data_IF_938665336894
#
_entry.id   IF_938665336894
#
_cell.length_a   1.000
_cell.length_b   1.000
_cell.length_c   1.000
_cell.angle_alpha   90.00
_cell.angle_beta   90.00
_cell.angle_gamma   90.00
#
_symmetry.space_group_name_H-M   'P 1'
#
loop_
_entity.id
_entity.type
_entity.pdbx_description
1 polymer ?
#
# COMPACT_ATOMS: atom_id res chain seq x y z
N UNK A 1 9.36 0.93 1.00
CA UNK A 1 8.15 0.92 -0.01
C UNK A 1 6.75 0.65 1.44
N UNK A 2 5.80 1.45 1.46
CA UNK A 2 4.40 1.46 2.04
C UNK A 2 3.55 1.22 1.03
N UNK A 3 2.56 0.31 1.40
CA UNK A 3 1.05 -0.01 0.52
C UNK A 3 0.17 0.22 1.49
N UNK A 4 -0.67 1.28 1.77
CA UNK A 4 -1.56 1.76 2.83
C UNK A 4 -2.54 1.99 2.23
N UNK A 5 -3.91 1.52 3.32
CA UNK A 5 -5.10 0.96 2.68
C UNK A 5 -6.26 1.92 3.96
N UNK A 6 -6.46 2.63 3.71
CA UNK A 6 -7.44 3.45 4.85
C UNK A 6 -8.67 2.31 5.18
N UNK A 7 -9.48 2.16 5.85
CA UNK A 7 -11.03 1.37 6.28
C UNK A 7 -11.55 2.14 7.08
N UNK A 8 -13.07 2.44 6.82
CA UNK A 8 -14.33 2.73 7.83
C UNK A 8 -14.39 1.71 8.76
N UNK A 9 -13.93 1.92 10.59
CA UNK A 9 -15.04 0.90 10.95
C UNK A 9 -16.34 1.46 11.64
N UNK A 10 -17.06 0.77 11.57
CA UNK A 10 -17.93 0.75 11.84
C UNK A 10 -18.98 0.58 13.36
N UNK A 11 -19.24 0.87 13.91
CA UNK A 11 -19.87 0.37 15.20
C UNK A 11 -20.90 -0.66 15.38
N UNK A 12 -20.87 -1.50 16.29
CA UNK A 12 -22.18 -2.67 16.18
C UNK A 12 -23.97 -2.21 15.54
N UNK A 13 -24.25 -0.85 15.76
CA UNK A 13 -25.28 -0.43 15.48
C UNK A 13 -25.09 0.29 13.67
N UNK A 14 -23.70 -0.14 12.87
CA UNK A 14 -23.18 0.94 11.49
C UNK A 14 -23.24 2.30 12.13
N UNK A 15 -23.23 2.79 13.37
CA UNK A 15 -22.86 4.10 13.13
C UNK A 15 -20.87 3.96 13.01
N UNK A 16 -20.79 5.14 12.45
CA UNK A 16 -19.05 5.53 11.94
C UNK A 16 -18.52 5.92 13.55
N UNK A 17 -17.47 4.81 13.61
CA UNK A 17 -16.62 5.08 15.05
C UNK A 17 -15.42 5.62 14.38
N UNK A 18 -14.29 4.73 13.54
CA UNK A 18 -13.55 5.83 13.11
C UNK A 18 -13.02 5.02 11.88
N UNK A 19 -11.68 6.04 11.51
CA UNK A 19 -10.75 5.23 10.33
C UNK A 19 -9.92 4.39 10.95
N UNK A 20 -9.18 3.40 10.07
CA UNK A 20 -8.09 2.28 10.35
C UNK A 20 -7.04 2.61 9.01
N UNK A 21 -6.12 2.65 8.98
CA UNK A 21 -5.21 2.62 8.07
C UNK A 21 -4.57 1.45 8.33
N UNK A 22 -4.41 0.55 7.29
CA UNK A 22 -3.33 -0.73 7.71
C UNK A 22 -2.32 -0.24 6.57
N UNK A 23 -0.77 -0.61 6.69
CA UNK A 23 -0.06 -0.62 6.33
C UNK A 23 0.91 -1.73 5.92
N UNK A 24 0.95 -1.96 4.81
CA UNK A 24 2.63 -3.02 4.62
C UNK A 24 3.39 -2.72 3.93
N UNK A 25 4.62 -2.72 5.01
CA UNK A 25 6.25 -1.93 4.63
C UNK A 25 6.64 -3.20 3.83
N UNK A 26 7.47 -3.04 2.67
CA UNK A 26 8.53 -3.89 1.97
C UNK A 26 9.94 -3.21 2.20
N UNK A 27 10.63 -3.47 3.11
CA UNK A 27 11.75 -2.86 3.67
C UNK A 27 12.60 -3.49 2.66
N UNK A 28 14.27 -2.57 1.92
CA UNK A 28 14.83 -3.45 1.57
C UNK A 28 16.52 -2.84 1.82
N UNK A 29 17.31 -3.88 1.53
CA UNK A 29 18.76 -3.37 2.16
C UNK A 29 19.19 -2.47 0.70
N UNK A 30 19.99 -1.27 1.30
CA UNK A 30 20.45 -0.58 0.22
C UNK A 30 21.23 -0.90 -1.06
N UNK A 31 20.75 -1.12 -2.51
CA UNK A 31 20.97 -1.56 -3.26
C UNK A 31 21.18 -0.67 -4.35
N UNK A 32 22.18 -0.25 -5.57
CA UNK A 32 22.24 0.84 -6.47
C UNK A 32 21.06 0.15 -7.62
N UNK A 33 20.42 -0.55 -7.36
CA UNK A 33 19.18 -0.67 -8.67
C UNK A 33 18.28 -0.08 -7.94
N UNK A 34 18.22 0.38 -6.74
CA UNK A 34 17.13 1.23 -5.81
C UNK A 34 17.11 2.34 -5.96
N UNK A 35 18.49 2.94 -6.29
CA UNK A 35 18.46 4.42 -6.11
C UNK A 35 17.69 5.10 -7.51
N UNK A 36 17.51 4.30 -8.34
CA UNK A 36 16.93 5.08 -9.75
C UNK A 36 15.34 5.14 -9.54
N UNK A 37 14.92 4.65 -8.48
CA UNK A 37 13.36 4.19 -8.36
C UNK A 37 12.51 5.29 -8.20
N UNK A 38 13.24 6.36 -7.38
CA UNK A 38 12.29 7.55 -6.96
C UNK A 38 11.58 7.31 -5.57
N UNK A 39 10.26 8.16 -5.97
CA UNK A 39 8.90 8.03 -4.90
C UNK A 39 8.15 8.01 -5.81
N UNK A 40 6.87 7.02 -5.40
CA UNK A 40 6.01 6.94 -5.88
C UNK A 40 4.72 6.71 -4.60
N UNK A 41 3.52 7.66 -5.05
CA UNK A 41 2.45 7.24 -3.69
C UNK A 41 1.26 7.05 -4.52
N UNK A 42 0.58 6.29 -3.94
CA UNK A 42 -0.73 6.13 -5.29
C UNK A 42 -1.95 5.79 -3.90
N UNK A 43 -3.01 6.29 -3.82
CA UNK A 43 -3.71 5.88 -3.03
C UNK A 43 -5.49 5.61 -3.39
N UNK A 44 -5.97 4.46 -2.71
CA UNK A 44 -6.98 4.11 -3.53
C UNK A 44 -8.14 4.82 -2.40
N UNK A 45 -9.15 5.77 -2.78
CA UNK A 45 -10.54 5.81 -2.07
C UNK A 45 -11.71 5.26 -2.28
N UNK A 46 -12.81 5.03 -1.33
CA UNK A 46 -14.10 4.41 -1.15
C UNK A 46 -14.73 5.39 -2.14
N UNK A 47 -15.20 4.98 -3.68
CA UNK A 47 -15.95 6.47 -4.06
C UNK A 47 -15.50 7.02 -5.54
N UNK A 48 -14.49 6.92 -5.51
CA UNK A 48 -13.82 7.94 -6.64
C UNK A 48 -13.41 7.40 -7.70
N UNK A 49 -14.38 5.96 -8.06
CA UNK A 49 -14.46 5.93 -9.63
C UNK A 49 -13.85 4.72 -9.75
N UNK A 50 -12.54 4.83 -9.25
CA UNK A 50 -11.74 3.44 -9.39
C UNK A 50 -12.03 1.98 -8.18
N UNK A 51 -12.13 1.08 -9.06
CA UNK A 51 -12.70 -0.01 -7.99
C UNK A 51 -11.81 -0.61 -7.63
N UNK A 52 -11.02 -1.40 -6.20
CA UNK A 52 -10.03 -1.83 -5.22
C UNK A 52 -9.59 -2.67 -6.26
N UNK A 53 -9.97 -3.23 -6.88
CA UNK A 53 -9.59 -4.67 -7.92
C UNK A 53 -8.81 -3.34 -9.14
N UNK A 54 -9.84 -2.91 -9.66
CA UNK A 54 -8.63 -2.15 -11.08
C UNK A 54 -7.73 -1.19 -10.23
N UNK A 55 -7.69 -1.04 -9.02
CA UNK A 55 -6.13 0.28 -8.24
C UNK A 55 -5.22 -0.78 -8.18
N UNK A 56 -5.72 -2.18 -7.78
CA UNK A 56 -4.35 -2.98 -7.27
C UNK A 56 -4.19 -3.32 -8.50
N UNK A 57 -4.83 -3.76 -9.65
CA UNK A 57 -4.29 -4.12 -11.08
C UNK A 57 -3.12 -3.00 -11.56
N UNK A 58 -3.74 -2.32 -11.72
CA UNK A 58 -2.73 -0.98 -12.52
C UNK A 58 -1.57 -0.90 -11.22
N UNK A 59 -1.58 -1.40 -10.40
CA UNK A 59 -0.62 -1.59 -9.27
C UNK A 59 0.55 -2.49 -9.31
N UNK A 60 -0.01 -3.83 -9.83
CA UNK A 60 0.49 -5.17 -10.29
C UNK A 60 1.74 -4.88 -11.31
N UNK A 61 0.67 -4.10 -12.53
CA UNK A 61 1.83 -3.64 -13.86
C UNK A 61 2.76 -2.83 -13.38
N UNK A 62 3.01 -2.08 -12.60
CA UNK A 62 4.47 -1.09 -12.62
C UNK A 62 5.62 -2.19 -12.75
N UNK A 63 6.38 -1.26 -13.93
CA UNK A 63 7.56 -1.84 -13.87
C UNK A 63 8.53 -1.46 -12.51
N UNK A 64 8.32 -1.35 -11.59
CA UNK A 64 8.85 -0.84 -10.54
C UNK A 64 9.19 -2.47 -9.84
N UNK A 65 8.11 -3.28 -10.33
CA UNK A 65 8.01 -4.53 -9.38
C UNK A 65 9.27 -5.58 -10.49
N UNK A 66 9.80 -5.28 -11.64
CA UNK A 66 10.64 -6.02 -12.14
C UNK A 66 12.05 -5.97 -11.51
N UNK A 67 12.45 -4.41 -11.02
CA UNK A 67 13.52 -4.30 -10.02
C UNK A 67 13.31 -5.07 -8.98
N UNK A 68 12.28 -4.92 -8.30
CA UNK A 68 11.67 -5.31 -6.89
C UNK A 68 11.87 -6.96 -6.17
N UNK A 69 11.02 -7.58 -7.30
CA UNK A 69 11.14 -8.90 -7.30
C UNK A 69 12.06 -9.83 -7.52
N UNK A 70 13.47 -9.05 -8.04
CA UNK A 70 14.90 -10.09 -8.19
C UNK A 70 15.37 -9.85 -6.47
N UNK A 71 14.92 -8.40 -6.08
CA UNK A 71 15.81 -8.46 -4.57
C UNK A 71 15.52 -9.08 -3.21
N UNK A 72 13.94 -9.68 -3.19
CA UNK A 72 12.95 -9.90 -2.00
C UNK A 72 13.57 -8.48 -1.02
N UNK A 73 12.10 -8.15 -0.64
CA UNK A 73 11.77 -7.96 0.90
C UNK A 73 12.96 -7.86 1.51
N UNK A 74 13.91 -7.60 2.75
CA UNK A 74 14.30 -8.10 4.07
C UNK A 74 13.88 -7.85 4.98
N UNK A 75 12.72 -7.56 4.86
CA UNK A 75 11.75 -7.45 6.17
C UNK A 75 9.81 -7.14 5.17
N UNK A 76 9.26 -7.51 5.88
CA UNK A 76 7.88 -7.23 5.78
C UNK A 76 7.14 -6.95 7.11
N UNK A 77 6.70 -5.53 7.01
CA UNK A 77 6.20 -5.30 8.51
C UNK A 77 4.63 -4.81 8.05
N UNK A 78 3.99 -5.77 8.62
CA UNK A 78 2.38 -5.20 8.70
C UNK A 78 1.71 -4.47 9.91
N UNK A 79 0.97 -3.55 9.85
CA UNK A 79 1.08 -2.64 11.30
C UNK A 79 -0.43 -2.33 10.91
N UNK A 80 -1.10 -1.30 11.62
CA UNK A 80 -1.98 -0.35 11.29
C UNK A 80 -2.24 0.48 12.34
N UNK A 81 -3.01 1.50 12.31
CA UNK A 81 -2.81 2.67 13.08
C UNK A 81 -4.36 3.31 13.09
N UNK A 82 -4.75 3.99 13.88
CA UNK A 82 -6.10 4.87 14.01
C UNK A 82 -6.03 5.88 13.57
N UNK A 83 -6.77 6.70 12.44
CA UNK A 83 -6.73 8.27 12.08
C UNK A 83 -7.87 8.94 12.08
#
# INVERSE_FOLDING_TARGET
MDLVRQFEIVGSGGEYDHYVQVHCELRYEPAPALEGLGTFDSWFFHGAGEGLGDWAARLAERSVWEVLRPLGPAEIRVHQERV
#
